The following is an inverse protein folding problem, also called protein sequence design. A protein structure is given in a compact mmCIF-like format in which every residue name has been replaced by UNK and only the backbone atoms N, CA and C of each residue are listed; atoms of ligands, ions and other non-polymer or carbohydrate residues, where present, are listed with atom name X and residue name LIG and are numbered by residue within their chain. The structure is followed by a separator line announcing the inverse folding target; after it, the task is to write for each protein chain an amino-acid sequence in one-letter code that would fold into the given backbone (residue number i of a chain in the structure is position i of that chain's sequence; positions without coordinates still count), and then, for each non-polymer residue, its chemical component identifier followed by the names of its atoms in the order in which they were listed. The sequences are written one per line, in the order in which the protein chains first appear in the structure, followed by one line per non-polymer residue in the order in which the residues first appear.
data_IF_171742876932
#
_entry.id   IF_171742876932
#
_cell.length_a   1.000
_cell.length_b   1.000
_cell.length_c   1.000
_cell.angle_alpha   90.00
_cell.angle_beta   90.00
_cell.angle_gamma   90.00
#
_symmetry.space_group_name_H-M   'P 1'
#
loop_
_entity.id
_entity.type
_entity.pdbx_description
1 polymer ?
#
# COMPACT_ATOMS: atom_id res chain seq x y z
N UNK A 1 -17.09 1.03 -5.72
CA UNK A 1 -16.94 1.08 -4.09
C UNK A 1 -16.48 2.05 -3.68
N UNK A 2 -16.08 2.36 -2.06
CA UNK A 2 -16.22 3.30 -1.79
C UNK A 2 -14.35 3.45 -1.47
N UNK A 3 -13.32 4.38 -1.91
CA UNK A 3 -11.87 4.21 -1.76
C UNK A 3 -11.36 4.08 -0.32
N UNK A 4 -10.23 2.92 0.24
CA UNK A 4 -10.09 2.01 1.33
C UNK A 4 -8.58 2.76 1.10
N UNK A 5 -8.09 3.81 1.74
CA UNK A 5 -6.96 4.24 2.41
C UNK A 5 -6.15 3.25 3.10
N UNK A 6 -4.96 2.94 2.55
CA UNK A 6 -4.22 2.00 3.61
C UNK A 6 -2.65 2.39 3.52
N UNK A 7 -2.47 3.02 4.53
CA UNK A 7 -0.85 3.57 4.99
C UNK A 7 -0.24 2.49 4.67
N UNK A 8 1.10 3.02 4.34
CA UNK A 8 2.18 2.44 3.77
C UNK A 8 3.27 2.53 4.85
N UNK A 9 3.50 0.96 5.44
CA UNK A 9 4.46 1.17 6.29
C UNK A 9 6.06 0.49 5.65
N UNK A 10 6.88 1.63 5.62
CA UNK A 10 7.92 1.52 4.83
C UNK A 10 9.15 2.27 5.55
N UNK A 11 10.44 1.50 5.19
CA UNK A 11 11.94 2.30 5.57
C UNK A 11 12.61 2.36 4.32
N UNK A 12 12.86 3.32 4.57
CA UNK A 12 13.71 3.47 2.88
C UNK A 12 13.35 2.69 1.71
N UNK A 13 11.97 2.83 1.51
CA UNK A 13 11.40 2.34 0.11
C UNK A 13 11.07 0.79 -0.13
N UNK A 14 11.82 -0.42 1.17
CA UNK A 14 11.46 -1.32 2.09
C UNK A 14 10.16 -1.21 2.52
N UNK A 15 9.23 -2.13 1.92
CA UNK A 15 7.33 -1.92 2.50
C UNK A 15 7.46 -3.52 3.03
N UNK A 16 7.08 -3.26 4.23
CA UNK A 16 6.97 -4.61 5.39
C UNK A 16 5.46 -4.71 5.01
N UNK A 17 5.93 -6.71 5.17
CA UNK A 17 4.68 -7.43 5.05
C UNK A 17 3.00 -6.96 5.16
N UNK A 18 3.19 -6.52 6.45
CA UNK A 18 2.02 -6.13 6.59
C UNK A 18 0.46 -5.11 5.88
N UNK A 19 1.34 -4.31 5.37
CA UNK A 19 0.57 -3.22 4.59
C UNK A 19 0.39 -3.89 3.24
N UNK A 20 1.12 -5.29 2.62
CA UNK A 20 0.40 -6.06 1.12
C UNK A 20 -0.29 -6.96 1.67
N UNK A 21 -0.45 -7.31 3.18
CA UNK A 21 -1.46 -7.87 3.16
C UNK A 21 -2.89 -7.03 3.68
N UNK A 22 -2.65 -6.18 3.69
CA UNK A 22 -3.55 -5.08 4.28
C UNK A 22 -4.41 -4.71 2.78
N UNK A 23 -3.58 -4.21 1.68
CA UNK A 23 -3.72 -3.71 0.98
C UNK A 23 -4.55 -4.82 -0.23
N UNK A 24 -4.33 -6.69 0.30
CA UNK A 24 -4.89 -7.64 -0.29
C UNK A 24 -6.26 -7.59 0.51
N UNK A 25 -6.28 -7.36 1.67
CA UNK A 25 -7.86 -7.71 2.12
C UNK A 25 -8.51 -6.17 2.11
N UNK A 26 -7.92 -5.26 1.99
CA UNK A 26 -9.22 -4.06 1.78
C UNK A 26 -9.92 -4.34 0.49
N UNK A 27 -9.86 -4.84 -0.63
CA UNK A 27 -10.61 -5.33 -1.98
C UNK A 27 -11.97 -5.91 -1.05
N UNK A 28 -11.79 -6.45 0.25
CA UNK A 28 -13.27 -7.21 0.58
C UNK A 28 -14.39 -5.75 0.74
N UNK A 29 -13.50 -5.15 1.16
CA UNK A 29 -14.42 -3.70 1.51
C UNK A 29 -14.35 -2.38 0.94
N UNK A 30 -13.72 -2.25 -0.41
CA UNK A 30 -13.61 -1.32 -1.35
C UNK A 30 -12.43 -1.57 -2.27
N UNK A 31 -12.38 -0.10 -2.77
CA UNK A 31 -10.98 0.07 -4.35
C UNK A 31 -9.98 0.33 -2.90
N UNK A 32 -8.67 -0.26 -3.30
CA UNK A 32 -7.51 0.04 -2.36
C UNK A 32 -7.02 1.18 -2.88
N UNK A 33 -6.53 2.28 -2.04
CA UNK A 33 -5.73 3.30 -2.26
C UNK A 33 -4.46 3.22 -1.58
N UNK A 34 -3.39 3.13 -2.02
CA UNK A 34 -1.97 3.44 -0.96
C UNK A 34 -1.37 4.56 -0.45
N UNK A 35 -0.89 4.52 0.49
CA UNK A 35 -0.45 6.00 0.71
C UNK A 35 0.44 5.90 1.65
N UNK A 36 1.83 6.24 0.77
CA UNK A 36 2.96 6.27 1.26
C UNK A 36 3.49 7.64 1.35
N UNK A 37 4.07 7.90 2.34
CA UNK A 37 5.23 9.42 3.03
C UNK A 37 6.62 9.22 3.58
N UNK A 38 7.47 10.27 3.08
CA UNK A 38 8.55 10.17 3.67
C UNK A 38 10.12 9.82 2.66
N UNK A 39 10.88 10.08 3.36
CA UNK A 39 11.85 9.70 2.41
C UNK A 39 11.91 8.28 1.55
N UNK A 40 12.22 7.93 0.60
CA UNK A 40 11.78 6.98 -0.33
C UNK A 40 10.61 6.31 -0.37
N UNK A 41 9.49 7.16 -0.07
CA UNK A 41 8.36 6.91 -0.76
C UNK A 41 8.15 6.25 -2.04
N UNK A 42 8.13 6.64 -2.90
CA UNK A 42 8.71 6.75 -4.65
C UNK A 42 8.89 5.14 -4.95
N UNK A 43 9.80 4.70 -4.04
CA UNK A 43 10.96 3.35 -4.46
C UNK A 43 9.38 2.23 -3.95
N UNK A 44 8.56 2.85 -3.08
CA UNK A 44 7.77 1.56 -2.83
C UNK A 44 6.42 1.74 -4.03
N UNK A 45 6.31 2.09 -4.77
CA UNK A 45 5.33 2.26 -6.35
C UNK A 45 5.32 0.85 -6.73
N UNK A 46 6.55 0.14 -7.45
CA UNK A 46 6.21 -0.68 -7.99
C UNK A 46 5.68 -2.33 -7.43
N UNK A 47 6.21 -2.41 -5.91
CA UNK A 47 5.85 -3.63 -5.15
C UNK A 47 3.99 -3.51 -4.83
N UNK A 48 3.86 -1.94 -4.28
CA UNK A 48 2.52 -1.37 -4.15
C UNK A 48 1.59 -1.96 -5.26
N UNK A 49 1.89 -1.83 -6.80
CA UNK A 49 1.02 -2.04 -8.05
C UNK A 49 0.78 -3.79 -7.72
N UNK A 50 2.07 -3.93 -7.64
CA UNK A 50 1.66 -5.67 -7.54
C UNK A 50 1.31 -6.25 -6.67
N UNK A 51 0.84 -5.45 -5.64
CA UNK A 51 0.06 -6.13 -4.64
C UNK A 51 -1.84 -5.43 -4.95
N UNK A 52 -2.19 -4.42 -6.16
CA UNK A 52 -2.85 -3.98 -6.28
C UNK A 52 -3.56 -2.72 -5.51
N UNK A 53 -2.46 -2.26 -4.92
CA UNK A 53 -2.99 -0.95 -5.09
C UNK A 53 -2.97 0.21 -6.44
#
# INVERSE_FOLDING_TARGET
MAEVLVYVDHVDGAVRKPTLELLTLARRIGEPVAVALGNGAADTAGVLGEHGA
#
